data_IF_658590830792
#
_entry.id   IF_658590830792
#
_cell.length_a   1.000
_cell.length_b   1.000
_cell.length_c   1.000
_cell.angle_alpha   90.00
_cell.angle_beta   90.00
_cell.angle_gamma   90.00
#
_symmetry.space_group_name_H-M   'P 1'
#
loop_
_entity.id
_entity.type
_entity.pdbx_description
1 polymer ?
#
# COMPACT_ATOMS: atom_id res chain seq x y z
N UNK A 1 13.47 8.00 6.84
CA UNK A 1 13.94 6.34 7.14
C UNK A 1 12.54 5.90 6.34
N UNK A 2 12.51 4.91 5.13
CA UNK A 2 11.48 5.24 4.30
C UNK A 2 11.07 3.95 4.96
N UNK A 3 9.20 4.30 5.10
CA UNK A 3 8.46 3.44 6.00
C UNK A 3 8.89 1.82 5.22
N UNK A 4 8.74 1.71 4.17
CA UNK A 4 9.02 0.77 3.18
C UNK A 4 10.58 0.08 3.67
N UNK A 5 11.33 -0.14 4.50
CA UNK A 5 12.19 -1.04 5.10
C UNK A 5 12.04 -1.53 5.97
N UNK A 6 11.02 -0.87 6.73
CA UNK A 6 10.79 -1.44 7.69
C UNK A 6 9.55 -2.48 7.48
N UNK A 7 9.04 -2.60 6.24
CA UNK A 7 7.74 -3.62 6.34
C UNK A 7 8.74 -4.96 5.52
N UNK A 8 7.83 -6.07 5.76
CA UNK A 8 8.42 -7.55 5.68
C UNK A 8 8.21 -7.62 3.87
N UNK A 9 9.29 -8.06 3.37
CA UNK A 9 9.22 -8.75 2.04
C UNK A 9 7.85 -9.91 1.66
N UNK A 10 6.91 -9.76 2.26
CA UNK A 10 5.94 -10.50 1.91
C UNK A 10 4.18 -9.36 2.04
N UNK A 11 3.21 -9.94 1.80
CA UNK A 11 1.97 -8.62 2.35
C UNK A 11 1.63 -8.82 3.42
N UNK A 12 1.72 -7.63 3.99
CA UNK A 12 0.79 -7.51 5.23
C UNK A 12 -0.61 -8.20 5.66
N UNK A 13 -0.44 -8.11 6.96
CA UNK A 13 -1.73 -8.90 7.68
C UNK A 13 -2.77 -7.55 8.68
N UNK A 14 -4.01 -7.80 8.63
CA UNK A 14 -4.94 -7.28 9.21
C UNK A 14 -4.33 -6.76 10.41
N UNK A 15 -3.65 -7.76 11.39
CA UNK A 15 -2.84 -7.27 12.45
C UNK A 15 -1.69 -6.59 12.56
N UNK A 16 -0.85 -6.99 11.20
CA UNK A 16 0.81 -5.93 11.08
C UNK A 16 0.33 -4.58 10.92
N UNK A 17 -0.72 -4.49 10.31
CA UNK A 17 -1.06 -3.14 10.11
C UNK A 17 -1.71 -2.10 10.92
N UNK A 18 -2.18 -3.12 11.89
CA UNK A 18 -2.96 -2.30 13.50
C UNK A 18 -1.31 -2.13 14.10
N UNK A 19 -0.69 -2.92 14.03
CA UNK A 19 0.62 -2.82 14.54
C UNK A 19 1.09 -1.34 13.59
N UNK A 20 1.27 -1.39 12.50
CA UNK A 20 1.97 -0.14 11.88
C UNK A 20 1.22 1.14 11.81
N UNK A 21 -0.42 1.29 12.22
CA UNK A 21 -1.24 2.06 12.92
C UNK A 21 -0.51 3.03 14.35
N UNK A 22 -0.15 1.79 15.04
CA UNK A 22 0.06 2.01 16.57
C UNK A 22 1.51 2.50 16.37
N UNK A 23 2.58 2.51 15.54
CA UNK A 23 3.56 3.24 15.46
C UNK A 23 3.66 4.69 15.37
N UNK A 24 4.53 5.47 16.41
CA UNK A 24 4.30 6.78 16.42
C UNK A 24 4.98 7.67 14.99
N UNK A 25 4.66 7.31 14.05
CA UNK A 25 5.19 7.76 12.83
C UNK A 25 4.01 7.97 11.86
N UNK A 26 3.26 6.66 12.45
CA UNK A 26 1.71 7.19 11.05
C UNK A 26 0.58 7.47 12.31
N UNK A 27 0.25 8.60 11.02
CA UNK A 27 -1.27 9.29 11.69
C UNK A 27 -2.43 8.16 11.49
N UNK A 28 -2.45 7.37 10.36
CA UNK A 28 -3.57 6.63 9.92
C UNK A 28 -2.55 5.82 8.65
N UNK A 29 -3.43 4.53 8.86
CA UNK A 29 -3.02 3.67 7.83
C UNK A 29 -4.95 2.92 7.26
N UNK A 30 -4.53 3.03 5.86
CA UNK A 30 -5.95 2.59 5.36
C UNK A 30 -5.70 1.39 4.37
N UNK A 31 -6.08 -0.44 4.67
CA UNK A 31 -5.80 -1.21 3.64
C UNK A 31 -7.25 -1.42 2.46
N UNK A 32 -5.91 -0.93 0.84
CA UNK A 32 -7.04 -0.94 0.01
C UNK A 32 -7.10 -2.43 -0.99
N UNK A 33 -6.16 -3.24 -1.17
CA UNK A 33 -6.21 -4.58 -1.69
C UNK A 33 -6.15 -5.06 -0.55
N UNK A 34 -7.29 -6.36 0.19
CA UNK A 34 -7.29 -7.45 1.01
C UNK A 34 -7.59 -8.53 0.36
N UNK A 35 -6.89 -9.33 0.23
CA UNK A 35 -6.76 -10.45 -0.63
C UNK A 35 -6.63 -12.20 -0.33
N UNK A 36 -7.54 -12.66 0.62
CA UNK A 36 -7.67 -13.81 1.51
C UNK A 36 -6.71 -13.10 2.93
N UNK A 37 -7.13 -12.04 3.13
CA UNK A 37 -6.47 -11.45 4.50
C UNK A 37 -4.72 -10.70 4.36
N UNK A 38 -4.59 -11.06 3.19
CA UNK A 38 -3.49 -10.14 2.77
C UNK A 38 -3.22 -8.83 2.04
N UNK A 39 -2.58 -8.10 2.88
CA UNK A 39 -2.51 -6.81 2.07
C UNK A 39 -1.91 -6.63 1.19
N UNK A 40 -1.76 -5.79 -0.18
CA UNK A 40 -0.92 -5.64 -1.40
C UNK A 40 -0.95 -4.53 -1.20
N UNK A 41 -1.81 -3.41 -0.78
CA UNK A 41 -1.87 -2.15 -1.49
C UNK A 41 -2.85 -1.70 -0.05
N UNK A 42 -1.49 -0.40 0.59
CA UNK A 42 -2.00 0.53 1.93
C UNK A 42 -1.89 1.83 1.58
N UNK A 43 -2.61 2.87 1.87
CA UNK A 43 -2.23 4.38 2.15
C UNK A 43 -1.72 4.03 3.73
N UNK A 44 -0.76 4.74 3.76
CA UNK A 44 -0.03 5.25 5.26
C UNK A 44 -0.09 6.67 5.06
N UNK A 45 -0.56 7.08 5.84
CA UNK A 45 -0.62 8.99 6.05
C UNK A 45 0.53 8.78 7.47
N UNK A 46 1.38 9.58 7.11
CA UNK A 46 2.81 9.51 8.40
C UNK A 46 2.82 11.36 8.40
N UNK A 47 2.04 11.55 9.59
CA UNK A 47 2.06 13.21 9.16
C UNK A 47 1.34 13.86 8.29
N UNK A 48 1.73 14.85 7.56
CA UNK A 48 1.06 15.90 6.73
C UNK A 48 1.01 15.05 5.36
N UNK A 49 1.81 14.12 5.01
CA UNK A 49 2.14 13.09 4.08
C UNK A 49 1.35 11.72 3.66
N UNK A 50 0.52 11.45 2.83
CA UNK A 50 0.04 10.16 2.61
C UNK A 50 1.21 9.14 1.17
N UNK A 51 1.13 8.10 1.96
CA UNK A 51 2.18 6.99 1.11
C UNK A 51 1.11 5.98 0.75
N UNK A 52 0.89 5.77 -0.62
CA UNK A 52 0.25 4.51 -1.41
C UNK A 52 1.17 3.96 -1.93
N UNK A 53 1.17 2.95 -0.61
CA UNK A 53 2.07 1.22 -0.88
C UNK A 53 1.49 0.52 -1.41
N UNK A 54 2.30 -0.10 -2.91
CA UNK A 54 1.93 -1.52 -3.05
C UNK A 54 3.02 -2.14 -3.23
N UNK A 55 2.69 -3.66 -2.83
CA UNK A 55 3.23 -4.66 -2.62
C UNK A 55 3.53 -5.61 -4.13
N UNK A 56 4.52 -5.59 -4.55
CA UNK A 56 5.21 -6.56 -5.72
C UNK A 56 5.96 -7.92 -5.39
N UNK A 57 5.16 -9.01 -5.68
CA UNK A 57 6.12 -10.27 -5.41
C UNK A 57 7.19 -10.84 -5.77
N UNK A 58 7.58 -9.41 -7.11
CA UNK A 58 8.84 -9.82 -7.29
C UNK A 58 9.73 -8.60 -7.57
N UNK A 59 9.38 -7.74 -6.88
CA UNK A 59 10.37 -6.08 -6.56
C UNK A 59 9.86 -5.84 -5.04
N UNK A 60 8.85 -6.71 -4.25
CA UNK A 60 8.63 -6.14 -2.71
C UNK A 60 8.04 -4.86 -2.95
N UNK A 61 7.69 -4.19 -1.30
CA UNK A 61 7.04 -2.94 -1.20
C UNK A 61 7.20 -1.76 -1.95
N UNK A 62 6.63 -1.15 -2.66
CA UNK A 62 7.17 0.34 -3.94
C UNK A 62 6.31 1.04 -3.41
N UNK A 63 6.67 2.75 -3.30
CA UNK A 63 5.72 3.92 -3.09
C UNK A 63 4.83 3.90 -4.74
N UNK A 64 3.62 3.77 -4.47
CA UNK A 64 3.13 3.87 -5.92
C UNK A 64 2.56 5.21 -6.00
N UNK A 65 2.19 6.08 -5.02
CA UNK A 65 1.86 7.35 -5.00
C UNK A 65 1.95 7.92 -3.81
N UNK A 66 2.28 9.24 -3.65
CA UNK A 66 2.55 10.00 -2.25
C UNK A 66 1.80 11.43 -2.69
N UNK A 67 1.00 11.82 -1.61
CA UNK A 67 0.62 13.05 -1.75
C UNK A 67 0.05 13.79 0.02
N UNK A 68 0.73 15.25 -0.39
CA UNK A 68 0.05 15.75 0.99
C UNK A 68 -1.06 15.50 1.93
N UNK A 69 -1.40 15.25 3.01
CA UNK A 69 -2.48 14.88 3.91
C UNK A 69 -2.68 16.39 4.18
N UNK A 70 -3.93 16.73 2.79
CA UNK A 70 -4.69 17.95 3.17
C UNK A 70 -6.49 17.82 3.32
N UNK A 71 -6.44 17.12 2.63
CA UNK A 71 -7.79 17.02 2.47
C UNK A 71 -8.05 15.65 2.21
N UNK A 72 -10.02 15.20 2.74
CA UNK A 72 -10.09 13.70 2.58
C UNK A 72 -10.22 13.48 0.88
N UNK A 73 -9.55 14.03 0.26
CA UNK A 73 -9.96 14.00 -1.30
C UNK A 73 -8.56 13.15 -1.58
N UNK A 74 -7.72 13.72 -0.83
CA UNK A 74 -5.89 13.33 -1.44
C UNK A 74 -6.14 11.79 -1.13
N UNK A 75 -6.62 11.66 0.40
CA UNK A 75 -6.71 9.73 0.62
C UNK A 75 -8.02 9.17 -0.86
N UNK A 76 -8.15 9.78 -1.09
CA UNK A 76 -9.28 9.01 -2.25
C UNK A 76 -8.54 8.75 -3.41
N UNK A 77 -8.17 9.87 -4.00
CA UNK A 77 -7.13 9.88 -4.95
C UNK A 77 -5.72 8.92 -4.86
N UNK A 78 -5.04 8.97 -3.84
CA UNK A 78 -4.04 8.04 -3.47
C UNK A 78 -4.58 6.48 -3.74
N UNK A 79 -5.79 6.44 -2.98
CA UNK A 79 -6.34 4.99 -3.05
C UNK A 79 -6.86 4.24 -4.44
N UNK A 80 -6.94 5.38 -5.28
CA UNK A 80 -7.54 5.29 -6.88
C UNK A 80 -6.20 4.94 -7.38
N UNK A 81 -5.24 6.17 -7.14
CA UNK A 81 -3.67 5.14 -8.06
C UNK A 81 -3.33 3.81 -7.48
N UNK A 82 -3.46 3.27 -6.52
CA UNK A 82 -3.41 1.96 -5.90
C UNK A 82 -4.22 0.98 -6.78
N UNK A 83 -5.69 1.37 -6.74
CA UNK A 83 -6.72 0.33 -7.04
C UNK A 83 -6.26 -0.04 -8.75
N UNK A 84 -5.70 1.46 -9.38
CA UNK A 84 -5.14 1.44 -10.68
C UNK A 84 -4.02 0.26 -10.94
N UNK A 85 -2.79 0.63 -10.32
CA UNK A 85 -1.27 0.25 -10.18
C UNK A 85 -1.77 -1.29 -9.83
N UNK A 86 -2.99 -1.58 -9.12
CA UNK A 86 -3.66 -3.37 -8.60
C UNK A 86 -3.52 -3.62 -9.45
N UNK A 87 -4.74 -3.33 -10.12
CA UNK A 87 -5.23 -4.22 -11.62
C UNK A 87 -4.32 -4.34 -12.75
N UNK A 88 -3.19 -3.00 -12.84
CA UNK A 88 -2.26 -2.95 -14.33
C UNK A 88 -1.48 -4.08 -13.71
N UNK A 89 -1.13 -4.33 -12.40
CA UNK A 89 -0.07 -5.34 -11.75
C UNK A 89 -0.96 -7.11 -11.93
N UNK A 90 -1.91 -7.13 -11.72
CA UNK A 90 -2.92 -8.18 -11.60
C UNK A 90 -2.83 -8.89 -13.25
N UNK A 91 -3.05 -7.66 -14.41
CA UNK A 91 -3.09 -8.12 -15.53
C UNK A 91 -1.62 -8.21 -16.26
N UNK A 92 -0.65 -7.94 -15.65
CA UNK A 92 0.83 -8.73 -15.70
C UNK A 92 1.14 -10.31 -14.85
N UNK A 93 0.50 -10.56 -14.04
CA UNK A 93 0.60 -11.90 -13.36
C UNK A 93 -0.41 -12.77 -14.19
N UNK A 94 -1.41 -12.01 -15.00
CA UNK A 94 -2.23 -13.17 -15.67
C UNK A 94 -1.79 -13.43 -17.21
N UNK A 95 -0.30 -12.48 -17.67
CA UNK A 95 0.30 -12.63 -18.75
C UNK A 95 1.30 -13.52 -18.85
N UNK A 96 1.97 -13.63 -17.67
CA UNK A 96 3.08 -14.89 -17.64
C UNK A 96 2.78 -16.49 -17.38
N UNK A 97 1.01 -16.25 -17.39
CA UNK A 97 0.74 -18.37 -17.58
C UNK A 97 0.19 -18.90 -18.04
N UNK A 98 0.68 -18.48 -19.69
CA UNK A 98 0.53 -19.64 -20.87
C UNK A 98 2.21 -19.24 -21.02
N UNK A 99 2.20 -21.07 -20.84
CA UNK A 99 3.55 -21.52 -21.67
C UNK A 99 3.42 -23.43 -21.56
#
# INVERSE_FOLDING_TARGET
>A
MTIIESLPPRPLRSAELEALRDADSVTEAAPLGVDDDEMRALAVQAGETIYGLGYDPDGGWSVVDSREAGDPEDLAAVRDSLKSWEARRAARASDTGDE
#
